data_IF_080272996741
#
_entry.id   IF_080272996741
#
_cell.length_a   1.000
_cell.length_b   1.000
_cell.length_c   1.000
_cell.angle_alpha   90.00
_cell.angle_beta   90.00
_cell.angle_gamma   90.00
#
_symmetry.space_group_name_H-M   'P 1'
#
loop_
_entity.id
_entity.type
_entity.pdbx_description
1 polymer ?
#
# COMPACT_ATOMS: atom_id res chain seq x y z
N UNK A 1 15.81 -34.35 55.61
CA UNK A 1 16.44 -34.02 54.60
C UNK A 1 16.05 -32.67 53.76
N UNK A 2 16.68 -31.11 54.34
CA UNK A 2 16.26 -30.09 53.64
C UNK A 2 17.96 -29.57 53.96
N UNK A 3 18.25 -28.93 52.84
CA UNK A 3 19.91 -28.19 53.14
C UNK A 3 19.20 -26.59 52.61
N UNK A 4 19.40 -26.04 53.32
CA UNK A 4 19.52 -24.30 53.13
C UNK A 4 20.83 -23.67 53.16
N UNK A 5 21.87 -23.76 52.29
CA UNK A 5 23.20 -22.71 52.55
C UNK A 5 22.84 -20.96 52.76
N UNK A 6 23.05 -20.09 53.22
CA UNK A 6 23.26 -18.63 53.35
C UNK A 6 24.84 -18.81 52.57
N UNK A 7 24.99 -17.97 51.58
CA UNK A 7 26.48 -17.22 51.66
C UNK A 7 26.26 -16.03 51.25
N UNK A 8 27.05 -14.80 51.90
CA UNK A 8 26.58 -14.06 51.26
C UNK A 8 28.09 -13.20 50.99
N UNK A 9 27.91 -12.34 49.47
CA UNK A 9 29.09 -11.63 49.48
C UNK A 9 28.74 -9.57 49.04
N UNK A 10 29.20 -8.93 50.29
CA UNK A 10 29.14 -7.60 50.13
C UNK A 10 30.53 -6.75 48.75
N UNK A 11 30.02 -6.01 48.05
CA UNK A 11 30.76 -5.54 47.75
C UNK A 11 30.47 -3.67 47.43
N UNK A 12 30.39 -2.39 47.70
CA UNK A 12 30.28 -1.32 47.44
C UNK A 12 30.24 -0.74 45.42
N UNK A 13 28.95 0.31 46.17
CA UNK A 13 28.41 1.45 45.13
C UNK A 13 29.82 2.44 44.88
N UNK A 14 29.81 2.95 43.68
CA UNK A 14 30.02 4.63 43.55
C UNK A 14 28.66 5.31 43.27
N UNK A 15 27.82 6.42 43.37
CA UNK A 15 26.73 7.20 42.91
C UNK A 15 27.64 8.06 42.43
N UNK A 16 27.54 8.40 41.11
CA UNK A 16 26.83 9.55 40.41
C UNK A 16 26.62 9.22 39.33
N UNK A 17 25.21 9.45 38.52
CA UNK A 17 24.67 10.46 38.06
C UNK A 17 25.20 11.32 36.89
N UNK A 18 24.33 10.18 35.55
CA UNK A 18 23.86 10.74 34.90
C UNK A 18 23.16 10.15 33.37
N UNK A 19 21.75 9.24 34.06
CA UNK A 19 21.06 9.05 33.04
C UNK A 19 20.82 9.95 32.08
N UNK A 20 21.19 10.41 31.00
CA UNK A 20 21.13 10.93 29.77
C UNK A 20 20.00 9.99 29.42
N UNK A 21 19.05 10.85 29.04
CA UNK A 21 17.44 10.21 28.65
C UNK A 21 18.26 10.16 26.91
N UNK A 22 19.02 8.35 26.40
CA UNK A 22 18.79 8.68 24.95
C UNK A 22 17.29 8.13 24.60
N UNK A 23 17.13 8.60 23.59
CA UNK A 23 15.93 8.68 22.74
C UNK A 23 16.38 7.01 22.21
N UNK A 24 15.35 5.87 22.56
CA UNK A 24 15.67 4.77 22.14
C UNK A 24 14.98 5.42 20.72
N UNK A 25 15.59 5.54 19.90
CA UNK A 25 15.52 5.23 17.77
C UNK A 25 15.24 4.03 17.61
N UNK A 26 14.17 3.70 16.90
CA UNK A 26 14.18 2.46 16.61
C UNK A 26 15.10 1.47 15.80
N UNK A 27 15.95 2.27 15.39
CA UNK A 27 17.07 2.20 14.43
C UNK A 27 18.27 1.05 15.23
N UNK A 28 18.30 1.12 16.40
CA UNK A 28 19.51 0.41 17.11
C UNK A 28 19.24 -0.94 17.24
N UNK A 29 17.65 -1.30 17.54
CA UNK A 29 17.40 -2.62 17.78
C UNK A 29 17.31 -3.54 16.77
N UNK A 30 17.02 -2.78 15.48
CA UNK A 30 16.60 -3.68 14.40
C UNK A 30 17.58 -4.55 13.73
N UNK A 31 19.11 -4.02 13.62
CA UNK A 31 20.30 -4.15 13.33
C UNK A 31 20.65 -5.69 13.92
N UNK A 32 20.46 -6.03 14.93
CA UNK A 32 20.67 -7.72 15.05
C UNK A 32 19.15 -8.74 14.99
N UNK A 33 18.51 -8.45 13.98
CA UNK A 33 17.08 -9.33 13.77
C UNK A 33 17.59 -10.31 12.58
N UNK A 34 18.40 -11.76 13.25
CA UNK A 34 18.87 -12.23 11.97
C UNK A 34 17.57 -12.69 10.41
N UNK A 35 16.08 -11.88 10.81
CA UNK A 35 15.08 -12.15 9.32
C UNK A 35 15.02 -11.41 8.82
N UNK A 36 15.98 -10.27 8.91
CA UNK A 36 16.03 -8.84 7.85
C UNK A 36 17.57 -9.05 7.30
N UNK A 37 16.60 -9.51 5.56
CA UNK A 37 18.11 -9.54 4.38
C UNK A 37 17.76 -7.80 4.10
N UNK A 38 19.94 -7.97 3.71
CA UNK A 38 19.89 -6.58 3.73
C UNK A 38 19.89 -6.26 2.18
N UNK A 39 19.79 -5.23 1.97
CA UNK A 39 19.95 -5.34 0.06
C UNK A 39 21.12 -5.46 -0.25
N UNK A 40 21.33 -5.63 -1.51
CA UNK A 40 22.60 -5.95 -1.82
C UNK A 40 22.86 -4.15 -2.89
N UNK A 41 23.03 -3.44 -2.48
CA UNK A 41 23.16 -2.12 -2.88
C UNK A 41 23.92 -1.20 -4.35
N UNK A 42 24.99 -2.31 -4.06
CA UNK A 42 26.60 -2.35 -4.87
C UNK A 42 26.27 -3.16 -6.21
N UNK A 43 25.41 -4.14 -6.50
CA UNK A 43 24.99 -4.90 -8.00
C UNK A 43 24.01 -5.05 -7.80
N UNK A 44 22.90 -5.15 -7.20
CA UNK A 44 21.26 -5.56 -7.20
C UNK A 44 20.53 -4.03 -7.24
N UNK A 45 20.71 -3.08 -6.63
CA UNK A 45 20.00 -2.25 -6.22
C UNK A 45 20.45 -1.22 -7.83
N UNK A 46 21.75 -0.79 -7.88
CA UNK A 46 21.87 0.29 -8.79
C UNK A 46 21.80 -0.38 -10.15
N UNK A 47 22.08 -1.49 -10.69
CA UNK A 47 21.80 -2.32 -11.62
C UNK A 47 20.19 -1.74 -12.04
N UNK A 48 19.20 -2.33 -11.27
CA UNK A 48 17.95 -2.43 -11.30
C UNK A 48 17.36 -0.60 -11.47
N UNK A 49 17.80 0.26 -10.54
CA UNK A 49 17.41 1.01 -10.87
C UNK A 49 18.16 2.02 -11.69
N UNK A 50 19.52 1.71 -12.55
CA UNK A 50 20.06 1.86 -13.95
C UNK A 50 19.04 1.74 -14.98
N UNK A 51 18.46 0.26 -15.02
CA UNK A 51 17.86 -0.42 -16.34
C UNK A 51 16.42 0.59 -16.10
N UNK A 52 16.04 0.74 -15.00
CA UNK A 52 14.60 1.79 -14.72
C UNK A 52 14.72 2.76 -15.00
N UNK A 53 16.04 3.94 -15.10
CA UNK A 53 16.22 5.21 -15.29
C UNK A 53 16.10 4.97 -16.94
N UNK A 54 17.17 3.99 -17.56
CA UNK A 54 17.20 4.11 -18.97
C UNK A 54 15.85 3.51 -19.99
N UNK A 55 15.02 3.16 -19.05
CA UNK A 55 13.58 2.52 -20.05
C UNK A 55 12.98 3.64 -19.83
N UNK A 56 12.67 5.10 -18.56
CA UNK A 56 11.87 6.13 -18.62
C UNK A 56 13.37 6.85 -19.01
N UNK A 57 14.12 7.21 -19.63
CA UNK A 57 14.83 8.25 -20.22
C UNK A 57 15.39 9.18 -19.04
N UNK A 58 15.19 8.36 -17.91
CA UNK A 58 15.74 9.29 -16.81
C UNK A 58 17.31 9.32 -16.33
N UNK A 59 17.22 10.96 -15.51
CA UNK A 59 18.94 11.00 -15.23
C UNK A 59 19.22 9.29 -14.69
N UNK A 60 20.50 9.23 -14.70
CA UNK A 60 21.32 8.07 -13.90
C UNK A 60 21.51 8.01 -13.00
N UNK A 61 21.93 8.96 -12.52
CA UNK A 61 22.12 9.90 -11.38
C UNK A 61 20.73 9.30 -10.08
N UNK A 62 19.33 9.37 -10.60
CA UNK A 62 18.36 9.34 -9.73
C UNK A 62 18.24 7.63 -8.92
N UNK A 63 18.09 7.67 -7.64
CA UNK A 63 18.24 6.66 -7.10
C UNK A 63 17.61 7.00 -5.12
N UNK A 64 18.44 5.98 -4.25
CA UNK A 64 18.05 6.78 -2.89
C UNK A 64 18.59 7.88 -2.87
N UNK A 65 19.57 8.25 -3.09
CA UNK A 65 20.53 9.82 -2.22
C UNK A 65 19.23 10.85 -3.24
N UNK A 66 18.94 10.43 -4.61
CA UNK A 66 17.62 12.00 -4.95
C UNK A 66 16.70 11.36 -5.26
N UNK A 67 15.86 10.77 -3.72
CA UNK A 67 14.90 10.02 -4.27
C UNK A 67 13.62 11.27 -4.51
N UNK A 68 13.76 12.53 -3.62
CA UNK A 68 12.87 13.48 -4.06
C UNK A 68 12.50 13.52 -5.54
N UNK A 69 14.01 13.74 -6.80
CA UNK A 69 14.02 14.16 -7.64
C UNK A 69 13.84 12.49 -8.97
N UNK A 70 13.84 11.82 -8.21
CA UNK A 70 13.21 10.24 -8.64
C UNK A 70 11.68 10.37 -9.08
N UNK A 71 11.13 10.56 -7.75
CA UNK A 71 9.59 10.74 -7.64
C UNK A 71 9.01 11.50 -7.85
N UNK A 72 10.14 12.89 -8.36
CA UNK A 72 9.33 14.23 -9.31
C UNK A 72 9.55 13.58 -11.14
N UNK A 73 10.71 12.80 -11.25
CA UNK A 73 10.80 12.36 -12.22
C UNK A 73 9.51 11.27 -12.81
N UNK A 74 8.68 10.69 -11.61
CA UNK A 74 7.63 9.92 -12.06
C UNK A 74 6.44 10.00 -12.08
N UNK A 75 6.31 11.50 -11.24
CA UNK A 75 4.85 12.03 -10.99
C UNK A 75 5.02 12.81 -12.07
N UNK A 76 6.01 13.66 -12.75
CA UNK A 76 5.99 14.27 -14.21
C UNK A 76 5.76 13.32 -15.21
N UNK A 77 6.04 11.67 -15.11
CA UNK A 77 5.34 11.03 -16.52
C UNK A 77 3.88 10.97 -16.16
N UNK A 78 3.44 10.99 -15.16
CA UNK A 78 1.81 11.19 -14.86
C UNK A 78 0.98 12.44 -14.98
N UNK A 79 2.12 13.82 -14.87
CA UNK A 79 1.71 15.15 -14.99
C UNK A 79 1.56 15.55 -16.62
N UNK A 80 2.46 14.75 -17.95
CA UNK A 80 3.10 15.26 -18.95
C UNK A 80 2.44 14.53 -19.90
N UNK A 81 1.93 12.80 -19.50
CA UNK A 81 1.89 12.33 -20.57
C UNK A 81 0.97 10.97 -20.25
N UNK A 82 0.01 11.51 -19.09
CA UNK A 82 -1.55 11.11 -18.19
C UNK A 82 -1.32 9.45 -18.05
N UNK A 83 -2.54 8.70 -18.79
CA UNK A 83 -2.69 7.32 -18.64
C UNK A 83 -1.43 7.00 -19.32
N UNK A 84 -0.65 7.21 -19.98
CA UNK A 84 0.10 6.44 -20.89
C UNK A 84 1.63 6.34 -19.90
N UNK A 85 1.84 7.91 -19.68
CA UNK A 85 2.45 7.98 -18.65
C UNK A 85 2.94 7.38 -17.41
N UNK A 86 1.72 6.74 -17.11
CA UNK A 86 1.15 6.10 -16.36
C UNK A 86 1.74 4.69 -16.15
N UNK A 87 1.33 4.17 -17.85
CA UNK A 87 1.27 3.14 -18.40
C UNK A 87 2.79 2.59 -18.93
N UNK A 88 3.63 3.20 -18.97
CA UNK A 88 5.01 3.45 -18.86
C UNK A 88 6.05 2.85 -17.50
N UNK A 89 5.55 3.94 -16.86
CA UNK A 89 6.31 3.53 -15.42
C UNK A 89 5.83 2.62 -15.07
N UNK A 90 4.37 2.45 -15.12
CA UNK A 90 4.66 0.38 -14.41
C UNK A 90 5.25 -0.90 -15.00
N UNK A 91 4.79 -0.28 -16.91
CA UNK A 91 6.03 -1.23 -17.22
C UNK A 91 7.27 -1.65 -16.89
N UNK A 92 8.15 0.04 -16.75
CA UNK A 92 9.40 0.16 -16.24
C UNK A 92 9.47 -0.68 -15.04
N UNK A 93 8.31 -0.33 -14.13
CA UNK A 93 8.19 -0.70 -12.74
C UNK A 93 8.07 -2.33 -12.69
N UNK A 94 7.38 -3.20 -13.59
CA UNK A 94 7.30 -4.69 -13.67
C UNK A 94 8.93 -4.89 -14.04
N UNK A 95 9.63 -4.55 -15.04
CA UNK A 95 10.99 -4.59 -15.25
C UNK A 95 11.93 -4.99 -14.30
N UNK A 96 11.60 -3.47 -13.41
CA UNK A 96 12.30 -3.14 -12.22
C UNK A 96 12.19 -4.12 -11.22
N UNK A 97 11.06 -4.42 -11.06
CA UNK A 97 11.09 -5.59 -10.40
C UNK A 97 11.32 -7.06 -10.31
N UNK A 98 11.62 -7.65 -11.52
CA UNK A 98 12.26 -8.72 -12.17
C UNK A 98 13.61 -8.38 -12.60
N UNK A 99 14.30 -7.68 -12.03
CA UNK A 99 15.55 -7.14 -12.29
C UNK A 99 15.98 -8.37 -10.78
N UNK A 100 15.67 -8.33 -10.04
CA UNK A 100 16.14 -8.64 -8.55
C UNK A 100 15.62 -9.88 -8.71
N UNK A 101 16.96 -11.07 -7.98
CA UNK A 101 16.98 -12.40 -7.34
C UNK A 101 16.62 -12.39 -6.14
N UNK A 102 15.90 -13.50 -5.66
CA UNK A 102 16.49 -14.15 -4.24
C UNK A 102 16.33 -12.99 -3.21
N UNK A 103 14.76 -12.80 -3.63
CA UNK A 103 14.27 -11.44 -2.54
C UNK A 103 14.59 -10.40 -2.46
N UNK A 104 15.39 -9.84 -3.45
CA UNK A 104 16.29 -8.46 -3.04
C UNK A 104 15.58 -7.33 -3.17
N UNK A 105 14.66 -7.71 -4.22
CA UNK A 105 13.16 -6.42 -4.61
C UNK A 105 12.62 -5.92 -2.82
N UNK A 106 12.25 -7.18 -2.30
CA UNK A 106 11.54 -6.84 -0.92
C UNK A 106 12.71 -5.51 -0.27
N UNK A 107 13.99 -6.16 0.37
CA UNK A 107 15.37 -5.88 0.87
C UNK A 107 15.42 -3.86 0.43
N UNK A 108 15.20 -3.94 -0.99
CA UNK A 108 16.01 -3.09 -1.42
C UNK A 108 14.64 -1.81 -2.23
N UNK A 109 13.20 -2.33 -1.85
CA UNK A 109 12.50 -1.22 -2.88
C UNK A 109 11.41 -1.36 -1.67
N UNK A 110 11.38 -2.23 -0.86
CA UNK A 110 9.79 -2.47 -0.14
C UNK A 110 10.24 -2.37 1.58
N UNK A 111 11.59 -2.62 2.11
CA UNK A 111 11.52 -2.59 3.12
C UNK A 111 13.25 -1.74 3.49
N UNK A 112 12.76 -0.22 4.28
CA UNK A 112 13.57 0.57 4.70
C UNK A 112 14.74 0.25 5.24
N UNK A 113 14.62 -1.00 6.20
CA UNK A 113 15.63 -1.91 7.03
C UNK A 113 16.90 -2.31 5.80
N UNK A 114 16.30 -3.02 4.93
CA UNK A 114 17.36 -3.35 3.86
C UNK A 114 18.39 -2.44 3.26
N UNK A 115 17.89 -1.30 3.02
CA UNK A 115 18.97 -0.28 2.67
C UNK A 115 19.44 0.21 3.99
N UNK A 116 19.29 0.45 5.20
CA UNK A 116 19.82 0.86 6.15
C UNK A 116 20.73 0.17 6.72
N UNK A 117 20.59 -1.44 6.79
CA UNK A 117 21.70 -2.66 7.20
C UNK A 117 22.92 -2.68 6.85
N UNK A 118 23.14 -1.28 5.60
CA UNK A 118 24.32 -1.09 5.05
C UNK A 118 25.85 -1.68 4.96
N UNK A 119 25.77 -3.07 5.38
CA UNK A 119 26.73 -4.11 5.40
C UNK A 119 27.20 -4.37 3.98
N UNK A 120 26.46 -4.29 3.06
CA UNK A 120 26.56 -4.66 1.24
C UNK A 120 26.34 -3.76 0.23
N UNK A 121 26.47 -2.14 1.19
CA UNK A 121 26.22 -1.22 -0.06
C UNK A 121 27.49 -0.98 -0.38
N UNK A 122 28.55 -1.45 -0.45
CA UNK A 122 29.99 -0.91 -0.61
C UNK A 122 30.58 0.31 -0.13
N UNK A 123 29.99 0.13 1.73
CA UNK A 123 30.51 1.20 2.67
C UNK A 123 29.66 2.65 2.34
N UNK A 124 28.22 2.69 1.30
CA UNK A 124 27.07 3.70 1.41
C UNK A 124 26.35 3.61 2.53
N UNK A 125 26.37 4.89 3.40
CA UNK A 125 25.37 4.60 4.42
C UNK A 125 24.00 5.73 4.04
N UNK A 126 22.58 5.05 3.61
CA UNK A 126 21.36 6.03 3.34
C UNK A 126 21.12 6.47 5.05
N UNK A 127 20.76 7.50 4.95
CA UNK A 127 20.03 7.98 6.39
C UNK A 127 18.81 7.45 6.03
N UNK A 128 17.61 7.59 7.60
CA UNK A 128 16.67 7.12 7.20
C UNK A 128 15.44 7.61 6.83
N UNK A 129 15.82 9.11 6.24
CA UNK A 129 14.94 9.80 4.92
C UNK A 129 14.86 8.90 3.69
N UNK A 130 16.30 8.93 3.24
CA UNK A 130 16.46 8.64 2.30
C UNK A 130 16.34 7.09 2.32
N UNK A 131 16.06 5.80 2.70
CA UNK A 131 15.50 4.80 2.92
C UNK A 131 13.86 4.67 3.05
N UNK A 132 13.47 5.60 3.78
CA UNK A 132 11.56 5.81 3.78
C UNK A 132 11.39 6.24 2.59
N UNK A 133 12.07 7.49 2.38
CA UNK A 133 11.52 8.29 0.64
C UNK A 133 11.49 7.48 -0.19
N UNK A 134 12.57 6.29 -0.50
CA UNK A 134 13.01 5.66 -1.79
C UNK A 134 12.01 4.33 -1.67
N UNK A 135 12.26 3.82 -0.33
CA UNK A 135 10.99 2.66 -0.41
C UNK A 135 9.86 3.53 -0.47
N UNK A 136 8.96 4.37 -0.28
CA UNK A 136 7.53 5.20 -0.46
C UNK A 136 7.19 4.76 -2.28
N UNK A 137 8.03 5.89 -2.82
CA UNK A 137 8.05 5.56 -4.28
C UNK A 137 7.55 4.19 -4.70
N UNK A 138 8.09 2.83 -4.37
CA UNK A 138 7.93 1.87 -5.13
C UNK A 138 6.49 1.28 -5.10
N UNK A 139 6.37 1.43 -3.21
CA UNK A 139 5.18 1.23 -2.20
C UNK A 139 4.12 1.80 -3.01
N UNK A 140 4.24 3.60 -3.73
CA UNK A 140 3.16 4.33 -4.23
C UNK A 140 3.10 3.43 -5.58
N UNK A 141 3.79 2.57 -6.47
CA UNK A 141 3.63 2.35 -7.41
C UNK A 141 2.88 0.65 -7.59
N UNK A 142 2.67 0.08 -6.41
CA UNK A 142 2.34 -0.76 -6.33
C UNK A 142 0.91 -0.81 -6.47
N UNK A 143 0.37 0.50 -5.97
CA UNK A 143 -1.26 0.74 -5.68
C UNK A 143 -1.30 1.04 -7.10
N UNK A 144 -0.68 2.51 -7.63
CA UNK A 144 -0.69 3.15 -8.85
C UNK A 144 -0.87 2.12 -10.09
N UNK A 145 0.06 0.69 -10.04
CA UNK A 145 -0.04 0.09 -10.68
C UNK A 145 -0.93 -0.60 -10.99
N UNK A 146 -1.27 -1.57 -9.81
CA UNK A 146 -2.56 -2.10 -9.51
C UNK A 146 -3.98 -1.27 -8.97
N UNK A 147 -4.68 -1.70 -8.40
CA UNK A 147 -5.91 -1.27 -8.31
C UNK A 147 -6.67 0.11 -8.30
N UNK A 148 -5.78 1.00 -8.49
CA UNK A 148 -5.16 2.76 -8.74
C UNK A 148 -4.95 2.85 -10.28
N UNK A 149 -4.79 2.17 -11.00
CA UNK A 149 -4.56 2.14 -12.31
C UNK A 149 -5.25 2.89 -13.09
N UNK A 150 -6.73 1.94 -13.12
CA UNK A 150 -8.09 2.83 -13.68
C UNK A 150 -8.64 3.81 -13.34
N UNK A 151 -8.18 3.89 -12.55
CA UNK A 151 -8.97 4.91 -11.41
C UNK A 151 -8.75 6.59 -11.96
N UNK A 152 -6.99 6.20 -12.27
CA UNK A 152 -6.39 7.33 -12.69
C UNK A 152 -7.04 7.85 -13.85
N UNK A 153 -6.57 6.77 -14.73
CA UNK A 153 -6.75 6.58 -16.62
C UNK A 153 -8.24 7.01 -16.34
N UNK A 154 -9.40 6.66 -16.02
CA UNK A 154 -10.33 7.47 -16.12
C UNK A 154 -10.84 8.76 -15.68
N UNK A 155 -9.95 9.69 -15.34
CA UNK A 155 -9.71 10.48 -15.04
C UNK A 155 -8.21 11.39 -15.00
N UNK A 156 -8.24 10.88 -16.35
CA UNK A 156 -6.34 11.03 -16.08
C UNK A 156 -6.10 12.63 -16.97
N UNK A 157 -6.70 13.88 -17.52
CA UNK A 157 -7.03 14.88 -17.36
C UNK A 157 -6.93 15.21 -16.25
N UNK A 158 -7.77 15.23 -15.22
CA UNK A 158 -7.96 16.34 -14.15
C UNK A 158 -6.94 15.20 -12.68
N UNK A 159 -6.64 14.09 -13.10
CA UNK A 159 -5.49 13.46 -12.51
C UNK A 159 -4.35 14.19 -12.22
N UNK A 160 -3.91 13.79 -13.77
CA UNK A 160 -2.70 14.98 -14.10
C UNK A 160 -2.54 16.29 -13.98
N UNK A 161 -3.19 16.73 -13.81
CA UNK A 161 -3.53 18.44 -13.74
C UNK A 161 -2.96 18.62 -11.76
N UNK A 162 -2.84 17.56 -11.09
CA UNK A 162 -2.99 17.45 -9.74
C UNK A 162 -1.54 17.50 -9.80
N UNK A 163 -0.78 16.77 -10.53
CA UNK A 163 0.92 16.41 -10.37
C UNK A 163 1.21 17.88 -11.02
N UNK A 164 0.31 18.35 -11.93
CA UNK A 164 1.06 19.80 -12.58
C UNK A 164 1.05 20.92 -11.46
N UNK A 165 -0.10 20.90 -10.79
CA UNK A 165 -0.33 22.20 -10.13
C UNK A 165 -0.30 22.08 -8.66
N UNK A 166 -0.27 20.96 -8.07
CA UNK A 166 -0.44 20.49 -6.42
C UNK A 166 0.71 19.91 -5.95
N UNK A 167 1.74 19.04 -7.09
CA UNK A 167 3.16 18.63 -6.11
C UNK A 167 3.93 19.43 -5.27
N UNK A 168 3.88 20.99 -4.66
CA UNK A 168 4.54 21.63 -3.91
C UNK A 168 3.54 21.21 -2.26
N UNK A 169 2.88 21.33 -2.84
CA UNK A 169 1.34 20.75 -1.78
C UNK A 169 1.01 19.41 -1.46
N UNK A 170 1.25 18.53 -2.18
CA UNK A 170 1.77 16.81 -1.56
C UNK A 170 3.24 16.91 -1.07
N UNK A 171 4.29 18.07 -1.26
CA UNK A 171 5.83 17.98 -0.67
C UNK A 171 5.21 18.28 0.53
N UNK A 172 4.66 19.20 0.86
CA UNK A 172 4.40 19.91 2.02
C UNK A 172 3.71 18.69 3.19
N UNK A 173 2.91 17.97 2.49
CA UNK A 173 2.09 16.98 3.22
C UNK A 173 3.32 16.11 3.54
N UNK A 174 3.78 15.52 2.60
CA UNK A 174 4.95 14.74 3.20
C UNK A 174 5.73 15.17 4.11
N UNK A 175 6.27 16.83 3.82
CA UNK A 175 6.90 17.15 5.25
C UNK A 175 6.22 17.48 6.64
N UNK A 176 5.20 17.84 6.64
CA UNK A 176 4.31 17.57 7.82
C UNK A 176 4.15 16.24 8.45
N UNK A 177 3.91 14.90 7.93
CA UNK A 177 4.26 13.82 8.35
C UNK A 177 5.46 13.80 8.88
N UNK A 178 6.30 13.66 7.72
CA UNK A 178 7.90 13.80 8.80
C UNK A 178 8.61 14.44 9.90
N UNK A 179 7.99 15.56 9.84
CA UNK A 179 8.22 16.48 11.19
C UNK A 179 7.83 15.90 12.23
N UNK A 180 6.57 15.87 12.04
CA UNK A 180 5.63 15.19 13.26
C UNK A 180 5.37 14.23 13.67
N UNK A 181 5.58 12.91 12.82
CA UNK A 181 5.95 11.32 12.77
C UNK A 181 7.16 11.68 13.66
N UNK A 182 8.45 12.50 13.39
CA UNK A 182 9.75 12.65 14.03
C UNK A 182 9.40 12.95 15.48
N UNK A 183 9.27 14.19 15.80
CA UNK A 183 8.73 15.06 17.15
C UNK A 183 7.62 14.17 17.84
N UNK A 184 7.18 12.83 17.15
CA UNK A 184 6.25 12.34 18.34
C UNK A 184 5.71 10.78 17.81
N UNK A 185 6.75 9.83 18.06
CA UNK A 185 6.37 8.63 16.87
C UNK A 185 5.29 8.07 17.63
N UNK A 186 4.83 8.23 18.53
CA UNK A 186 3.30 7.31 19.20
C UNK A 186 1.87 7.72 18.72
N UNK A 187 2.20 8.97 18.01
CA UNK A 187 1.22 9.77 17.14
C UNK A 187 1.42 8.91 15.29
N UNK A 188 2.20 8.13 15.42
CA UNK A 188 2.81 8.32 13.61
C UNK A 188 1.23 7.53 12.74
N UNK A 189 0.53 7.11 13.90
CA UNK A 189 -0.73 6.44 13.25
C UNK A 189 -1.60 7.82 12.62
N UNK A 190 -1.48 8.21 13.44
CA UNK A 190 -2.12 9.52 13.04
C UNK A 190 -2.35 10.36 12.10
N UNK A 191 -0.57 10.60 12.09
CA UNK A 191 -0.11 11.57 11.14
C UNK A 191 -0.06 10.53 9.81
N UNK A 192 -0.12 9.61 9.63
CA UNK A 192 0.10 9.03 8.15
C UNK A 192 -1.40 9.11 7.85
N UNK A 193 -2.70 9.05 8.78
CA UNK A 193 -4.37 9.14 8.61
C UNK A 193 -4.29 11.00 7.86
N UNK A 194 -3.49 12.02 8.58
CA UNK A 194 -3.60 13.20 8.11
C UNK A 194 -3.06 13.14 7.02
N UNK A 195 -1.80 13.07 6.86
CA UNK A 195 -1.36 12.65 5.26
C UNK A 195 -1.71 12.68 3.92
N UNK A 196 -2.49 11.03 4.45
CA UNK A 196 -3.63 10.33 3.29
C UNK A 196 -4.64 11.42 2.75
N UNK A 197 -5.21 12.25 4.06
CA UNK A 197 -6.36 13.12 3.93
C UNK A 197 -5.53 14.14 3.27
N UNK A 198 -4.67 14.79 3.41
CA UNK A 198 -4.25 15.72 2.85
C UNK A 198 -3.97 16.11 1.32
N UNK A 199 -3.71 14.58 0.90
CA UNK A 199 -3.82 14.02 -0.49
C UNK A 199 -5.27 14.16 -0.87
N UNK A 200 -6.14 13.36 0.20
CA UNK A 200 -7.75 13.40 -0.57
C UNK A 200 -7.90 14.42 -0.71
N UNK A 201 -7.81 15.55 -0.18
CA UNK A 201 -8.21 16.79 -0.20
C UNK A 201 -7.53 17.45 -1.70
N UNK A 202 -6.20 17.27 -1.77
CA UNK A 202 -5.77 17.70 -3.02
C UNK A 202 -6.52 17.42 -4.61
N UNK A 203 -6.70 16.22 -4.20
CA UNK A 203 -7.10 15.06 -5.26
C UNK A 203 -8.96 15.42 -5.28
N UNK A 204 -9.28 16.10 -4.97
CA UNK A 204 -11.14 16.44 -4.40
C UNK A 204 -10.85 17.65 -4.55
N UNK A 205 -10.16 18.61 -3.83
CA UNK A 205 -9.94 20.14 -5.00
C UNK A 205 -9.82 20.40 -6.24
N UNK A 206 -9.35 19.21 -6.98
CA UNK A 206 -8.99 19.42 -8.24
C UNK A 206 -9.93 19.10 -9.38
N UNK A 207 -10.40 17.26 -9.08
CA UNK A 207 -10.99 16.55 -9.43
C UNK A 207 -12.26 17.38 -9.52
N UNK A 208 -13.20 17.35 -8.34
CA UNK A 208 -14.52 16.98 -7.59
C UNK A 208 -15.22 15.83 -7.95
N UNK A 209 -14.38 14.54 -8.10
CA UNK A 209 -14.39 12.95 -8.20
C UNK A 209 -13.77 12.27 -7.22
N UNK A 210 -15.04 11.65 -6.42
CA UNK A 210 -14.54 10.89 -5.08
C UNK A 210 -13.62 10.15 -5.52
N UNK A 211 -13.83 8.94 -6.58
CA UNK A 211 -12.92 7.95 -7.20
C UNK A 211 -11.67 8.78 -7.17
N UNK A 212 -11.06 10.00 -7.92
CA UNK A 212 -9.90 10.68 -7.77
C UNK A 212 -9.39 10.78 -6.33
N UNK A 213 -10.33 11.44 -5.22
CA UNK A 213 -10.03 11.74 -3.94
C UNK A 213 -9.46 10.35 -3.16
N UNK A 214 -10.17 9.38 -3.78
CA UNK A 214 -9.74 8.51 -2.91
C UNK A 214 -8.54 7.38 -3.69
N UNK A 215 -8.33 7.71 -4.83
CA UNK A 215 -6.61 7.31 -5.42
C UNK A 215 -5.89 8.41 -4.98
N UNK A 216 -5.92 9.73 -4.98
CA UNK A 216 -5.20 10.21 -3.80
C UNK A 216 -4.58 9.75 -2.62
N UNK A 217 -5.68 9.84 -1.49
CA UNK A 217 -5.34 9.14 -0.16
C UNK A 217 -4.75 7.75 -0.68
N UNK A 218 -5.25 6.91 -1.03
CA UNK A 218 -4.42 5.46 -1.34
C UNK A 218 -3.02 5.21 -2.01
N UNK A 219 -2.66 6.63 -2.78
CA UNK A 219 -1.42 6.61 -3.24
C UNK A 219 -0.15 7.08 -2.13
N UNK A 220 -1.12 8.43 -1.52
CA UNK A 220 -0.03 8.41 0.12
C UNK A 220 0.01 7.30 1.36
N UNK A 221 -1.53 6.31 1.85
CA UNK A 221 -1.66 5.48 2.25
C UNK A 221 -0.85 4.60 2.26
N UNK A 222 -0.48 3.95 0.58
CA UNK A 222 0.08 2.54 0.30
C UNK A 222 1.70 3.32 0.75
N UNK A 223 2.15 4.16 0.25
CA UNK A 223 3.48 4.43 0.30
C UNK A 223 4.06 4.63 1.83
N UNK A 224 3.28 5.41 2.53
CA UNK A 224 3.71 5.30 4.03
C UNK A 224 3.10 3.80 5.05
N UNK A 225 2.56 3.45 4.77
CA UNK A 225 1.50 2.07 5.69
C UNK A 225 2.77 1.05 5.71
N UNK A 226 3.47 0.76 4.62
CA UNK A 226 4.71 0.20 4.74
C UNK A 226 5.82 0.49 5.50
N UNK A 227 5.82 1.96 5.58
CA UNK A 227 6.83 2.22 6.85
C UNK A 227 6.41 2.21 8.39
N UNK A 228 5.05 2.19 8.30
CA UNK A 228 4.24 2.05 9.61
C UNK A 228 3.44 0.88 9.95
N UNK A 229 3.86 -0.46 9.23
CA UNK A 229 2.63 -1.67 9.34
C UNK A 229 1.90 -2.28 10.45
N UNK A 230 2.32 -1.02 11.33
CA UNK A 230 1.21 -0.85 12.62
C UNK A 230 -0.10 0.05 12.38
N UNK A 231 0.05 0.60 11.46
CA UNK A 231 -1.07 1.61 11.09
C UNK A 231 -1.91 1.09 10.07
N UNK A 232 -2.58 -0.06 10.34
CA UNK A 232 -3.06 -0.64 9.32
C UNK A 232 -4.75 -0.77 8.99
N UNK A 233 -5.14 0.31 10.29
CA UNK A 233 -6.53 1.06 10.41
C UNK A 233 -6.98 1.80 9.37
N UNK A 234 -5.79 2.23 8.46
CA UNK A 234 -6.02 3.80 8.01
C UNK A 234 -7.27 3.06 6.99
N UNK A 235 -8.14 3.95 6.46
CA UNK A 235 -8.77 3.54 5.58
C UNK A 235 -9.46 5.15 4.74
N UNK A 236 -9.08 4.85 3.45
CA UNK A 236 -9.46 5.77 2.60
C UNK A 236 -10.74 5.35 2.41
N UNK A 237 -11.72 6.24 2.33
CA UNK A 237 -13.31 5.95 2.43
C UNK A 237 -13.85 7.14 1.41
N UNK A 238 -14.90 7.10 0.68
CA UNK A 238 -15.81 8.00 0.27
C UNK A 238 -16.14 9.22 0.93
N UNK A 239 -16.39 9.16 2.31
CA UNK A 239 -16.54 9.78 3.57
C UNK A 239 -16.39 10.86 3.94
N UNK A 240 -15.06 11.18 2.99
CA UNK A 240 -13.71 12.07 4.12
C UNK A 240 -14.82 13.90 4.16
N UNK A 241 -16.15 13.77 3.77
CA UNK A 241 -16.85 15.50 3.21
C UNK A 241 -17.10 16.02 5.12
N UNK A 242 -17.41 14.87 5.86
CA UNK A 242 -18.21 15.80 6.89
C UNK A 242 -17.10 15.86 7.63
N UNK A 243 -16.35 17.31 7.63
CA UNK A 243 -15.37 17.60 8.72
C UNK A 243 -16.45 18.44 9.66
N UNK A 244 -17.00 17.80 10.21
CA UNK A 244 -17.92 17.89 11.38
C UNK A 244 -17.18 17.03 12.61
N UNK A 245 -16.84 16.17 12.46
CA UNK A 245 -16.23 15.71 13.79
C UNK A 245 -14.73 15.67 13.81
N UNK A 246 -14.06 16.51 13.26
CA UNK A 246 -12.58 16.53 13.55
C UNK A 246 -12.50 17.78 14.96
N UNK A 247 -13.41 19.06 14.20
CA UNK A 247 -13.53 19.87 15.52
C UNK A 247 -13.82 19.86 17.04
N UNK A 248 -14.55 18.55 17.01
CA UNK A 248 -14.88 17.87 18.34
C UNK A 248 -14.07 17.61 19.25
N UNK A 249 -12.90 17.04 18.54
CA UNK A 249 -11.54 16.11 19.30
C UNK A 249 -10.54 17.45 19.92
N UNK A 250 -10.67 18.92 19.18
CA UNK A 250 -9.81 19.79 19.60
C UNK A 250 -10.61 20.69 21.24
N UNK A 251 -11.86 20.81 21.08
CA UNK A 251 -12.78 21.15 22.25
C UNK A 251 -12.43 20.37 23.44
N UNK A 252 -12.58 18.76 23.28
CA UNK A 252 -12.48 18.28 24.37
C UNK A 252 -10.93 17.84 24.57
N UNK A 253 -9.83 17.82 24.46
CA UNK A 253 -8.65 18.06 24.39
C UNK A 253 -7.81 18.46 25.81
N UNK A 254 -8.65 18.64 26.95
CA UNK A 254 -8.38 19.18 28.38
C UNK A 254 -8.65 18.29 29.57
N UNK A 255 -9.47 17.40 29.43
CA UNK A 255 -9.70 16.00 30.18
C UNK A 255 -8.85 14.83 30.07
N UNK A 256 -7.54 14.09 30.64
CA UNK A 256 -7.48 12.74 30.78
C UNK A 256 -8.18 11.75 29.86
N UNK A 257 -6.91 11.05 28.92
CA UNK A 257 -6.68 9.53 29.02
C UNK A 257 -7.89 9.11 28.69
N UNK A 258 -8.44 8.89 27.41
CA UNK A 258 -9.38 7.47 27.24
C UNK A 258 -9.11 7.40 25.95
N UNK A 259 -8.45 6.21 25.42
CA UNK A 259 -7.96 5.79 24.10
C UNK A 259 -9.39 5.87 23.47
N UNK A 260 -9.68 6.58 22.34
CA UNK A 260 -10.74 6.22 21.25
C UNK A 260 -10.60 5.16 20.66
N UNK A 261 -10.35 4.41 21.78
CA UNK A 261 -10.81 2.94 20.49
C UNK A 261 -12.10 3.05 19.57
N UNK A 262 -12.67 3.18 18.81
CA UNK A 262 -13.79 3.16 18.48
C UNK A 262 -13.75 1.68 18.88
N UNK A 263 -14.78 1.56 19.69
CA UNK A 263 -15.79 0.60 20.51
C UNK A 263 -16.30 0.29 18.84
N UNK A 264 -15.85 -0.97 17.97
CA UNK A 264 -16.38 -1.38 17.34
C UNK A 264 -17.90 -2.19 17.58
N UNK A 265 -18.40 -1.78 18.84
CA UNK A 265 -19.64 -2.39 18.79
C UNK A 265 -20.31 -3.23 18.16
N UNK A 266 -20.13 -4.38 17.70
CA UNK A 266 -20.63 -5.21 16.93
C UNK A 266 -22.04 -4.93 16.16
N UNK A 267 -23.20 -4.42 17.13
CA UNK A 267 -23.85 -3.94 17.05
C UNK A 267 -23.87 -2.89 15.67
N UNK A 268 -23.48 -1.40 16.07
CA UNK A 268 -23.18 -0.66 14.95
C UNK A 268 -22.53 -1.21 13.52
N UNK A 269 -21.77 -2.42 13.69
CA UNK A 269 -21.44 -2.93 12.15
C UNK A 269 -22.48 -4.08 11.17
N UNK A 270 -23.11 -4.83 12.27
CA UNK A 270 -24.24 -5.18 11.74
C UNK A 270 -25.43 -4.43 11.17
N UNK A 271 -25.26 -3.58 11.96
CA UNK A 271 -26.83 -2.59 11.33
C UNK A 271 -26.02 -1.57 10.25
N UNK A 272 -24.83 -1.54 9.76
CA UNK A 272 -24.60 -0.99 8.90
C UNK A 272 -24.13 -1.99 7.66
N UNK A 273 -24.35 -2.81 8.04
CA UNK A 273 -24.01 -4.26 7.01
C UNK A 273 -25.51 -4.51 6.76
N UNK A 274 -26.32 -4.71 8.20
CA UNK A 274 -28.04 -4.81 7.53
C UNK A 274 -28.01 -3.97 6.49
N UNK A 275 -28.42 -2.66 6.81
CA UNK A 275 -28.66 -1.62 6.37
C UNK A 275 -28.36 -1.32 4.82
N UNK A 276 -27.13 -2.04 4.15
CA UNK A 276 -26.23 -2.24 3.53
C UNK A 276 -26.52 -3.50 2.38
N UNK A 277 -27.25 -4.55 3.38
CA UNK A 277 -27.54 -5.71 3.01
C UNK A 277 -29.25 -5.18 2.15
N UNK A 278 -29.78 -4.73 3.46
CA UNK A 278 -30.90 -3.99 3.23
C UNK A 278 -31.13 -3.34 1.46
N UNK A 279 -30.54 -2.55 1.41
CA UNK A 279 -30.66 -1.25 0.24
C UNK A 279 -29.86 -2.27 -0.88
N UNK A 280 -29.48 -3.61 -0.69
CA UNK A 280 -28.97 -4.24 -1.61
C UNK A 280 -29.94 -5.50 -2.30
N UNK A 281 -31.17 -5.54 -1.33
CA UNK A 281 -31.69 -6.58 -1.48
C UNK A 281 -30.94 -8.32 -0.86
N UNK A 282 -29.81 -7.88 -0.07
CA UNK A 282 -29.25 -8.99 -0.19
C UNK A 282 -29.62 -10.19 0.85
N UNK A 283 -30.19 -11.78 0.76
CA UNK A 283 -30.50 -12.55 2.12
C UNK A 283 -29.72 -13.35 2.17
N UNK A 284 -28.19 -13.58 1.29
CA UNK A 284 -27.10 -13.85 1.89
C UNK A 284 -25.76 -13.50 1.41
N UNK A 285 -24.60 -13.24 1.84
CA UNK A 285 -23.84 -12.41 1.34
C UNK A 285 -23.25 -12.81 0.26
N UNK A 286 -23.13 -12.24 -1.31
CA UNK A 286 -22.42 -12.43 -1.96
C UNK A 286 -23.12 -11.32 -3.09
N UNK A 287 -22.76 -10.26 -3.68
CA UNK A 287 -23.80 -9.37 -4.70
C UNK A 287 -22.72 -8.58 -5.51
N UNK A 288 -22.85 -8.81 -6.91
CA UNK A 288 -22.87 -7.68 -7.59
C UNK A 288 -24.24 -7.90 -9.10
N UNK A 289 -25.17 -7.35 -9.07
CA UNK A 289 -25.94 -7.06 -10.20
C UNK A 289 -27.45 -6.41 -10.19
N UNK A 290 -27.65 -4.87 -10.15
CA UNK A 290 -28.78 -4.66 -11.05
C UNK A 290 -28.78 -3.55 -11.84
N UNK A 291 -28.82 -3.56 -12.93
CA UNK A 291 -28.85 -2.08 -14.00
C UNK A 291 -30.01 -1.54 -13.91
N UNK A 292 -29.99 -0.38 -14.05
CA UNK A 292 -30.49 0.86 -14.66
C UNK A 292 -30.06 1.83 -15.73
N UNK A 293 -30.93 1.27 -16.96
CA UNK A 293 -30.81 2.11 -17.81
C UNK A 293 -30.37 3.31 -18.18
N UNK A 294 -29.52 3.77 -18.27
CA UNK A 294 -28.95 5.19 -18.83
C UNK A 294 -27.47 5.75 -19.43
N UNK A 295 -27.35 6.40 -20.41
CA UNK A 295 -26.14 6.47 -20.75
C UNK A 295 -24.98 5.51 -21.27
N UNK A 296 -25.56 4.84 -22.26
CA UNK A 296 -24.49 4.04 -23.21
C UNK A 296 -23.40 4.62 -24.22
N UNK A 297 -23.68 6.11 -24.55
CA UNK A 297 -22.62 6.75 -25.34
C UNK A 297 -21.84 8.02 -25.02
N UNK A 298 -21.15 7.43 -23.86
CA UNK A 298 -19.59 8.24 -23.31
C UNK A 298 -18.48 7.59 -23.05
N UNK A 299 -18.53 6.53 -22.34
CA UNK A 299 -17.34 5.55 -22.03
C UNK A 299 -16.65 5.02 -23.29
N UNK A 300 -15.83 5.78 -24.03
CA UNK A 300 -14.76 5.38 -24.57
C UNK A 300 -13.52 5.70 -24.02
N UNK A 301 -12.88 5.63 -22.80
CA UNK A 301 -11.36 5.62 -22.84
C UNK A 301 -10.92 4.70 -21.48
N UNK A 302 -9.41 4.50 -22.08
CA UNK A 302 -9.56 3.32 -22.04
C UNK A 302 -8.90 2.79 -20.64
N UNK A 303 -9.05 1.70 -20.35
CA UNK A 303 -8.79 0.88 -19.08
C UNK A 303 -9.88 0.65 -17.85
N UNK A 304 -11.27 1.21 -18.33
CA UNK A 304 -11.98 0.77 -17.81
C UNK A 304 -13.04 0.15 -18.66
N UNK A 305 -12.37 -0.21 -20.27
CA UNK A 305 -12.96 -0.58 -21.19
C UNK A 305 -12.48 -1.89 -20.97
N UNK A 306 -11.58 -2.72 -19.88
CA UNK A 306 -10.99 -3.85 -19.52
C UNK A 306 -12.36 -4.56 -19.12
N UNK A 307 -12.90 -3.74 -18.06
CA UNK A 307 -14.88 -4.39 -17.69
C UNK A 307 -15.53 -4.22 -18.49
N UNK A 308 -15.90 -3.34 -19.01
CA UNK A 308 -16.79 -2.90 -20.07
C UNK A 308 -16.89 -3.75 -21.45
N UNK A 309 -15.74 -3.83 -22.01
CA UNK A 309 -15.76 -4.99 -23.18
C UNK A 309 -15.99 -6.43 -22.63
N UNK A 310 -15.63 -6.71 -21.72
CA UNK A 310 -15.94 -7.96 -21.24
C UNK A 310 -17.47 -8.25 -19.82
N UNK A 311 -17.71 -7.32 -19.97
CA UNK A 311 -18.99 -7.14 -18.83
C UNK A 311 -19.35 -7.99 -18.63
N UNK A 312 -20.19 -8.79 -19.71
CA UNK A 312 -20.79 -9.85 -19.76
C UNK A 312 -20.43 -11.20 -19.14
N UNK A 313 -19.23 -11.68 -19.64
CA UNK A 313 -18.34 -12.64 -19.36
C UNK A 313 -18.03 -12.57 -17.44
N UNK A 314 -17.42 -11.24 -17.27
CA UNK A 314 -16.87 -10.78 -16.05
C UNK A 314 -17.94 -11.32 -14.88
N UNK A 315 -19.40 -10.83 -15.02
CA UNK A 315 -20.17 -10.62 -14.23
C UNK A 315 -20.97 -12.04 -13.98
N UNK A 316 -20.57 -13.46 -15.29
CA UNK A 316 -20.84 -13.76 -15.22
C UNK A 316 -19.90 -14.96 -14.57
N UNK A 317 -18.57 -14.91 -14.40
CA UNK A 317 -17.72 -15.69 -13.71
C UNK A 317 -18.28 -15.63 -12.26
N UNK A 318 -18.56 -14.90 -11.81
CA UNK A 318 -19.24 -14.33 -9.76
C UNK A 318 -20.46 -14.88 -10.04
N UNK A 319 -21.13 -15.57 -11.03
CA UNK A 319 -22.38 -16.31 -10.71
C UNK A 319 -21.91 -18.20 -11.08
N UNK A 320 -22.68 -18.59 -10.49
CA UNK A 320 -23.24 -19.79 -10.51
C UNK A 320 -22.19 -20.72 -9.92
N UNK A 321 -21.85 -21.27 -10.54
CA UNK A 321 -20.23 -22.99 -10.06
C UNK A 321 -19.28 -21.86 -10.29
N UNK A 322 -18.65 -21.35 -11.00
CA UNK A 322 -17.37 -20.21 -11.24
C UNK A 322 -17.44 -19.59 -9.92
N UNK A 323 -18.85 -18.58 -9.78
CA UNK A 323 -18.33 -17.77 -8.27
C UNK A 323 -18.32 -18.91 -7.14
N UNK A 324 -19.55 -19.97 -6.91
CA UNK A 324 -18.79 -20.65 -6.24
C UNK A 324 -17.26 -21.56 -5.72
N UNK A 325 -16.97 -21.46 -7.09
CA UNK A 325 -15.44 -21.85 -7.07
C UNK A 325 -14.29 -20.77 -6.49
N UNK A 326 -14.83 -19.53 -7.36
CA UNK A 326 -14.15 -18.21 -6.99
C UNK A 326 -14.26 -18.06 -4.73
N UNK A 327 -15.22 -18.18 -4.29
CA UNK A 327 -15.45 -18.19 -3.22
C UNK A 327 -14.66 -19.51 -2.32
N UNK A 328 -14.63 -19.93 -2.71
CA UNK A 328 -13.82 -21.53 -2.59
C UNK A 328 -12.59 -21.27 -2.25
N UNK A 329 -12.02 -20.71 -3.77
CA UNK A 329 -10.05 -20.41 -3.46
C UNK A 329 -9.77 -19.37 -2.58
N UNK A 330 -10.81 -18.25 -2.45
CA UNK A 330 -10.73 -17.21 -1.23
C UNK A 330 -10.37 -17.86 0.19
N UNK A 331 -11.67 -18.58 0.34
CA UNK A 331 -11.45 -19.28 1.60
C UNK A 331 -10.53 -20.48 2.02
N UNK A 332 -10.02 -20.70 1.40
CA UNK A 332 -9.49 -21.88 0.99
C UNK A 332 -7.59 -21.44 1.51
N UNK A 333 -7.28 -20.29 0.64
CA UNK A 333 -6.49 -19.48 0.89
C UNK A 333 -6.45 -18.32 2.52
N UNK A 334 -7.75 -17.59 3.07
CA UNK A 334 -7.65 -17.25 3.76
C UNK A 334 -7.69 -18.42 4.99
N UNK A 335 -8.46 -19.42 5.20
CA UNK A 335 -8.12 -19.90 6.12
C UNK A 335 -7.12 -20.98 6.37
N UNK A 336 -6.44 -21.49 5.68
CA UNK A 336 -5.13 -22.20 5.52
C UNK A 336 -3.70 -20.95 6.05
N UNK A 337 -3.89 -19.83 5.42
CA UNK A 337 -2.88 -18.72 5.80
C UNK A 337 -3.15 -18.04 7.17
N UNK A 338 -4.36 -18.21 7.44
CA UNK A 338 -4.51 -18.07 9.19
C UNK A 338 -4.23 -19.45 10.51
N UNK A 339 -4.12 -20.23 9.95
CA UNK A 339 -3.57 -21.67 10.12
C UNK A 339 -2.11 -21.68 10.50
N UNK A 340 -1.28 -21.38 8.97
CA UNK A 340 -0.33 -21.35 9.17
C UNK A 340 0.39 -20.07 8.03
N UNK A 341 0.86 -19.20 8.53
CA UNK A 341 1.26 -17.93 8.28
C UNK A 341 2.59 -17.90 7.24
N UNK A 342 3.95 -19.28 7.99
CA UNK A 342 4.65 -19.65 6.96
C UNK A 342 4.48 -19.98 5.36
N UNK A 343 3.28 -20.63 5.55
CA UNK A 343 2.83 -21.09 3.90
C UNK A 343 2.35 -19.89 3.10
N UNK A 344 1.45 -18.83 3.86
CA UNK A 344 0.75 -17.94 3.16
C UNK A 344 1.55 -17.69 1.81
N UNK A 345 2.53 -17.30 1.48
CA UNK A 345 3.23 -17.03 0.30
C UNK A 345 3.72 -17.67 -0.83
N UNK A 346 3.38 -19.27 -0.23
CA UNK A 346 3.19 -20.05 -1.27
C UNK A 346 2.11 -20.21 -1.65
N UNK A 347 0.88 -20.30 -0.48
CA UNK A 347 -0.59 -20.65 -0.88
C UNK A 347 -0.87 -19.36 -2.00
N UNK A 348 -0.36 -18.37 -1.59
CA UNK A 348 -0.55 -17.12 -2.75
C UNK A 348 -0.75 -17.24 -3.86
N UNK A 349 -0.03 -18.08 -4.65
CA UNK A 349 0.20 -18.19 -6.40
C UNK A 349 -1.03 -19.36 -6.30
N UNK A 350 -1.38 -20.09 -5.56
CA UNK A 350 -2.59 -21.43 -5.91
C UNK A 350 -3.80 -20.23 -5.76
N UNK A 351 -3.75 -18.60 -4.84
CA UNK A 351 -5.10 -18.28 -4.83
C UNK A 351 -5.54 -17.82 -6.21
N UNK A 352 -4.34 -16.59 -6.47
CA UNK A 352 -3.74 -16.20 -7.90
C UNK A 352 -4.38 -16.54 -8.97
N UNK A 353 -4.01 -17.70 -9.05
CA UNK A 353 -4.00 -18.42 -10.55
C UNK A 353 -5.45 -19.54 -10.63
N UNK A 354 -6.45 -19.68 -9.08
CA UNK A 354 -7.48 -19.73 -9.51
C UNK A 354 -8.59 -18.69 -9.78
N UNK A 355 -8.28 -18.10 -9.56
CA UNK A 355 -8.70 -16.55 -9.82
C UNK A 355 -8.86 -16.33 -11.74
N UNK A 356 -7.15 -16.44 -11.98
CA UNK A 356 -6.84 -16.10 -13.31
C UNK A 356 -7.66 -17.16 -13.94
N UNK A 357 -7.65 -18.59 -13.54
CA UNK A 357 -8.42 -19.29 -14.16
C UNK A 357 -9.68 -19.25 -14.71
N UNK A 358 -10.53 -18.82 -13.17
CA UNK A 358 -12.01 -18.97 -13.78
C UNK A 358 -12.49 -17.79 -15.21
N UNK A 359 -11.73 -16.38 -14.20
CA UNK A 359 -11.70 -15.99 -15.73
C UNK A 359 -11.62 -16.17 -16.92
N UNK A 360 -10.52 -16.60 -17.24
CA UNK A 360 -9.83 -17.13 -18.44
C UNK A 360 -11.07 -18.31 -18.71
N UNK A 361 -11.36 -19.38 -18.10
CA UNK A 361 -12.52 -20.00 -18.49
C UNK A 361 -14.22 -19.33 -18.97
N UNK A 362 -14.15 -18.69 -18.19
CA UNK A 362 -15.29 -17.76 -18.37
C UNK A 362 -15.43 -16.51 -19.77
N UNK A 363 -14.35 -15.77 -19.71
CA UNK A 363 -14.03 -14.82 -20.30
C UNK A 363 -12.97 -15.58 -22.13
N UNK A 364 -12.75 -16.54 -21.79
CA UNK A 364 -11.95 -17.08 -23.13
C UNK A 364 -10.69 -17.03 -22.88
N UNK A 365 -9.77 -17.49 -23.16
CA UNK A 365 -8.38 -17.31 -23.34
C UNK A 365 -7.21 -16.20 -23.87
N UNK A 366 -7.91 -15.07 -24.51
CA UNK A 366 -7.45 -13.80 -25.09
C UNK A 366 -7.79 -12.88 -24.30
N UNK A 367 -8.57 -12.79 -23.32
CA UNK A 367 -9.37 -11.94 -22.65
C UNK A 367 -8.03 -11.82 -21.34
N UNK A 368 -6.84 -11.67 -22.00
CA UNK A 368 -5.42 -11.17 -21.25
C UNK A 368 -5.62 -10.25 -19.84
N UNK A 369 -6.66 -9.24 -20.74
CA UNK A 369 -7.72 -8.25 -20.04
C UNK A 369 -8.40 -8.87 -18.38
N UNK A 370 -9.31 -9.71 -18.54
CA UNK A 370 -9.74 -9.91 -17.55
C UNK A 370 -9.01 -10.88 -16.61
N UNK A 371 -8.23 -11.68 -17.02
CA UNK A 371 -7.54 -12.24 -16.30
C UNK A 371 -6.27 -11.74 -15.57
N UNK A 372 -5.84 -10.70 -16.23
CA UNK A 372 -5.30 -9.99 -14.91
C UNK A 372 -5.96 -9.36 -14.03
N UNK A 373 -7.13 -8.64 -14.31
CA UNK A 373 -7.96 -8.03 -13.39
C UNK A 373 -8.02 -9.03 -12.05
N UNK A 374 -8.38 -10.21 -12.24
CA UNK A 374 -8.98 -11.35 -11.48
C UNK A 374 -7.93 -11.54 -10.41
N UNK A 375 -6.63 -11.65 -11.13
CA UNK A 375 -5.23 -11.53 -10.44
C UNK A 375 -5.00 -10.87 -9.75
N UNK A 376 -5.28 -9.65 -10.14
CA UNK A 376 -4.82 -8.29 -9.05
C UNK A 376 -5.70 -7.63 -8.01
N UNK A 377 -7.23 -8.41 -8.09
CA UNK A 377 -8.34 -8.38 -7.70
C UNK A 377 -7.58 -9.52 -6.21
N UNK A 378 -7.50 -10.57 -6.44
CA UNK A 378 -6.75 -11.86 -5.38
C UNK A 378 -5.87 -11.02 -5.06
N UNK A 379 -5.30 -10.78 -5.81
CA UNK A 379 -3.33 -10.47 -5.18
C UNK A 379 -3.80 -9.15 -4.13
N UNK A 380 -4.84 -7.92 -4.14
CA UNK A 380 -4.82 -7.11 -3.19
C UNK A 380 -5.08 -7.71 -1.74
N UNK A 381 -5.82 -9.18 -2.04
CA UNK A 381 -6.62 -9.47 -0.43
C UNK A 381 -4.91 -10.18 -0.41
N UNK A 382 -4.33 -11.27 -0.60
CA UNK A 382 -3.08 -11.35 -0.44
C UNK A 382 -2.28 -10.52 0.62
N UNK A 383 -2.23 -9.08 0.13
CA UNK A 383 -1.33 -8.19 0.18
C UNK A 383 -1.51 -7.41 1.32
N UNK A 384 -2.80 -7.34 1.47
CA UNK A 384 -3.76 -6.59 3.13
C UNK A 384 -3.38 -7.79 4.48
N UNK A 385 -3.37 -9.14 3.95
CA UNK A 385 -3.08 -10.20 4.80
C UNK A 385 -1.37 -10.03 5.02
N UNK A 386 -1.12 -10.24 3.99
CA UNK A 386 0.20 -11.01 4.15
C UNK A 386 1.29 -9.83 3.30
N UNK A 387 1.46 -8.79 3.84
CA UNK A 387 2.30 -7.85 2.31
C UNK A 387 3.37 -8.70 2.54
N UNK A 388 3.74 -9.15 3.17
CA UNK A 388 5.56 -9.91 2.51
C UNK A 388 5.61 -10.77 1.57
N UNK A 389 4.54 -10.95 1.49
CA UNK A 389 4.26 -12.29 -0.10
C UNK A 389 4.29 -11.25 -1.45
N UNK A 390 5.57 -12.04 -2.00
CA UNK A 390 5.85 -11.44 -3.56
C UNK A 390 5.07 -11.97 -4.45
N UNK A 391 3.62 -12.24 -4.14
CA UNK A 391 2.59 -12.71 -4.90
C UNK A 391 2.52 -11.66 -6.32
N UNK A 392 2.73 -12.44 -7.57
CA UNK A 392 2.45 -11.17 -8.86
C UNK A 392 1.74 -12.04 -9.86
N UNK A 393 1.40 -10.91 -10.54
CA UNK A 393 -0.10 -10.81 -11.60
C UNK A 393 0.99 -11.06 -12.89
N UNK A 394 1.47 -12.00 -13.69
CA UNK A 394 1.88 -12.19 -14.70
C UNK A 394 0.98 -12.82 -16.00
N UNK A 395 0.36 -11.57 -16.70
CA UNK A 395 0.12 -12.22 -17.82
C UNK A 395 1.08 -11.84 -19.32
#
# INVERSE_FOLDING_TARGET
>A
MFRTQKISCTQRIPRSADIQKKSLIPGVVAAQDPRLTACNGGNSLNTCQSQFNTKMGFDQSLGVTKYQDLRSAIEKSFADYQALGLLNICEAYKEYQQCYTDGQFFACAQNPFGLLTATNNGGVQFTQDQANGYVKIWNQLDFVCGAGFSIFANAEDCGSAVFNNQTAAMRQCDNDFNVKAAADPNEACAYVEIAANCYFQLFWNACKKPEVAYWGCNYERTGTNLLYPQCSQIFCTYMWRDQSLSLLVLIIGFSGVLSGGLDCDSTVYMECQADLNKALSIADPQPWLRHTTRTKEKLESAKFATYLSNEGCMSQTWKGDSGQTLRQCRLDYEVTSDVDATQACTLANKYLICFETQFKNNCGDKSNDSQFWACEYSRVNIFTRFPQCAARCVC
#
